data_IF_709549001503
#
_entry.id   IF_709549001503
#
_cell.length_a   1.000
_cell.length_b   1.000
_cell.length_c   1.000
_cell.angle_alpha   90.00
_cell.angle_beta   90.00
_cell.angle_gamma   90.00
#
_symmetry.space_group_name_H-M   'P 1'
#
loop_
_entity.id
_entity.type
_entity.pdbx_description
1 polymer ?
#
# COMPACT_ATOMS: atom_id res chain seq x y z
N UNK A 1 -0.99 -1.91 4.41
CA UNK A 1 -1.56 -1.61 3.23
C UNK A 1 -0.92 -2.01 2.37
N UNK A 2 -1.27 -3.16 1.44
CA UNK A 2 -0.75 -3.60 0.26
C UNK A 2 -1.71 -3.07 -0.66
N UNK A 3 -1.00 -3.50 -1.99
CA UNK A 3 -1.67 -2.83 -3.49
C UNK A 3 -1.36 -3.83 -4.06
N UNK A 4 -2.22 -4.24 -5.09
CA UNK A 4 -2.29 -5.30 -6.14
C UNK A 4 -2.25 -4.78 -7.33
N UNK A 5 -1.91 -5.53 -8.37
CA UNK A 5 -2.56 -5.40 -9.87
C UNK A 5 -3.12 -6.71 -10.60
N UNK A 6 -3.88 -6.29 -10.94
CA UNK A 6 -4.65 -7.93 -11.60
C UNK A 6 -6.00 -8.07 -10.20
N UNK A 7 -7.56 -8.92 -11.09
CA UNK A 7 -8.35 -9.55 -10.46
C UNK A 7 -8.37 -11.26 -10.64
N UNK A 8 -8.73 -11.71 -9.59
CA UNK A 8 -9.23 -12.87 -9.78
C UNK A 8 -10.11 -13.49 -10.87
N UNK A 9 -11.39 -12.35 -11.11
CA UNK A 9 -12.27 -12.64 -12.16
C UNK A 9 -11.44 -12.69 -13.40
N UNK A 10 -10.73 -11.54 -13.72
CA UNK A 10 -10.42 -11.32 -14.90
C UNK A 10 -9.65 -11.88 -15.43
N UNK A 11 -7.69 -11.64 -14.06
CA UNK A 11 -6.55 -11.90 -14.48
C UNK A 11 -6.29 -13.80 -13.69
N UNK A 12 -7.56 -14.28 -13.18
CA UNK A 12 -6.73 -15.54 -12.76
C UNK A 12 -6.12 -15.62 -11.57
N UNK A 13 -5.75 -14.11 -11.23
CA UNK A 13 -4.53 -14.00 -10.70
C UNK A 13 -4.45 -12.40 -9.78
N UNK A 14 -3.52 -12.25 -8.91
CA UNK A 14 -3.02 -10.43 -9.20
C UNK A 14 -1.15 -11.11 -8.62
N UNK A 15 -0.32 -9.88 -8.77
CA UNK A 15 0.54 -9.47 -8.27
C UNK A 15 0.60 -8.50 -7.09
N UNK A 16 1.16 -8.90 -5.99
CA UNK A 16 1.69 -7.94 -5.26
C UNK A 16 2.59 -6.89 -5.46
N UNK A 17 2.43 -5.27 -5.70
CA UNK A 17 3.15 -4.93 -5.84
C UNK A 17 3.16 -3.75 -5.19
N UNK A 18 3.99 -2.43 -5.54
CA UNK A 18 4.48 -1.10 -4.69
C UNK A 18 3.40 -0.68 -4.20
N UNK A 19 2.98 -0.21 -3.26
CA UNK A 19 1.43 0.59 -2.50
C UNK A 19 1.04 1.73 -3.86
N UNK A 20 1.81 2.43 -4.36
CA UNK A 20 1.51 3.46 -5.75
C UNK A 20 1.88 2.63 -6.94
N UNK A 21 1.69 1.54 -6.86
CA UNK A 21 1.72 1.13 -8.71
C UNK A 21 0.89 -0.25 -8.80
N UNK A 22 -0.20 -0.09 -7.90
CA UNK A 22 -1.11 -0.94 -7.90
C UNK A 22 -3.08 -0.18 -8.45
N UNK A 23 -3.89 -1.53 -8.18
CA UNK A 23 -4.74 -0.91 -8.78
C UNK A 23 -5.52 0.25 -8.05
N UNK A 24 -5.62 -0.27 -6.84
CA UNK A 24 -6.03 0.75 -5.85
C UNK A 24 -5.25 2.41 -6.19
N UNK A 25 -6.47 2.94 -6.05
CA UNK A 25 -6.16 4.72 -5.81
C UNK A 25 -6.04 4.52 -4.40
N UNK A 26 -4.58 4.84 -3.64
CA UNK A 26 -4.43 5.08 -2.31
C UNK A 26 -5.38 6.26 -1.72
N UNK A 27 -5.30 7.20 -2.39
CA UNK A 27 -5.78 8.40 -1.87
C UNK A 27 -7.29 8.61 -1.80
N UNK A 28 -7.85 8.03 -2.48
CA UNK A 28 -9.33 7.59 -2.28
C UNK A 28 -9.20 6.13 -1.08
N UNK A 29 -8.83 5.61 -1.09
CA UNK A 29 -8.91 4.15 0.07
C UNK A 29 -8.78 5.16 1.54
N UNK A 30 -7.71 6.71 1.40
CA UNK A 30 -7.62 6.89 2.67
C UNK A 30 -8.64 7.49 3.20
N UNK A 31 -9.16 8.70 2.21
CA UNK A 31 -9.95 9.18 2.54
C UNK A 31 -11.47 8.57 2.33
N UNK A 32 -11.90 7.62 1.80
CA UNK A 32 -13.15 6.11 2.42
C UNK A 32 -12.75 6.00 4.17
N UNK A 33 -11.70 5.99 4.98
CA UNK A 33 -11.09 5.74 6.07
C UNK A 33 -11.29 6.83 6.70
N UNK A 34 -11.00 7.48 6.27
CA UNK A 34 -11.24 9.34 6.94
C UNK A 34 -13.07 9.40 7.33
N UNK A 35 -13.74 9.22 5.48
CA UNK A 35 -15.36 9.55 5.68
C UNK A 35 -15.78 8.75 6.76
N UNK A 36 -15.83 7.46 7.55
CA UNK A 36 -16.21 6.79 8.10
C UNK A 36 -15.73 7.03 10.08
N UNK A 37 -15.01 8.26 9.99
CA UNK A 37 -14.05 8.38 11.21
C UNK A 37 -12.97 7.22 12.33
N UNK A 38 -12.55 6.82 10.80
CA UNK A 38 -11.72 5.61 11.36
C UNK A 38 -10.23 6.42 12.00
N UNK A 39 -10.36 5.77 13.40
CA UNK A 39 -8.65 6.30 13.97
C UNK A 39 -8.25 5.16 14.38
N UNK A 40 -7.76 4.00 14.17
CA UNK A 40 -7.04 2.99 13.90
C UNK A 40 -5.62 3.09 13.20
N UNK A 41 -4.89 2.19 13.51
CA UNK A 41 -3.62 2.10 12.85
C UNK A 41 -3.65 1.72 11.60
N UNK A 42 -2.84 2.01 10.74
CA UNK A 42 -2.73 1.72 9.16
C UNK A 42 -0.96 0.88 9.33
N UNK A 43 -0.88 -0.48 8.72
CA UNK A 43 -0.34 -1.35 8.81
C UNK A 43 0.52 -1.05 7.00
N UNK A 44 1.55 -1.60 7.08
CA UNK A 44 2.25 -1.43 5.96
C UNK A 44 2.15 -2.92 5.08
N UNK A 45 1.51 -4.24 5.75
CA UNK A 45 0.74 -5.09 5.20
C UNK A 45 2.33 -6.13 5.10
N UNK A 46 2.43 -6.31 3.16
CA UNK A 46 3.27 -7.03 2.51
C UNK A 46 4.19 -6.81 2.05
N UNK A 47 5.18 -6.49 2.35
CA UNK A 47 6.64 -5.78 1.74
C UNK A 47 6.99 -6.76 0.13
N UNK A 48 7.05 -5.52 -0.51
CA UNK A 48 7.55 -6.31 -1.86
C UNK A 48 9.54 -6.22 -1.79
N UNK A 49 9.66 -7.03 -2.55
CA UNK A 49 11.21 -7.34 -2.36
C UNK A 49 12.03 -6.28 -3.26
N UNK A 50 13.19 -6.04 -3.09
CA UNK A 50 13.96 -4.83 -3.50
C UNK A 50 15.58 -5.33 -3.62
N UNK A 51 16.15 -5.14 -5.02
CA UNK A 51 16.91 -6.01 -5.40
C UNK A 51 18.53 -5.27 -4.18
N UNK A 52 19.14 -6.18 -3.80
CA UNK A 52 20.14 -5.18 -2.44
C UNK A 52 19.59 -5.21 -1.21
N UNK A 53 18.41 -5.92 -0.90
CA UNK A 53 17.96 -5.77 0.27
C UNK A 53 18.26 -6.73 1.40
N UNK A 54 18.32 -6.87 2.96
CA UNK A 54 18.66 -7.58 3.69
C UNK A 54 17.60 -8.34 3.86
N UNK A 55 17.40 -9.28 4.88
CA UNK A 55 16.72 -10.10 5.53
C UNK A 55 15.51 -9.14 6.03
N UNK A 56 15.65 -7.99 6.26
CA UNK A 56 14.62 -7.23 6.75
C UNK A 56 14.20 -6.21 5.51
N UNK A 57 13.01 -6.09 4.74
CA UNK A 57 12.75 -5.05 3.81
C UNK A 57 12.69 -4.29 4.20
N UNK A 58 13.52 -3.03 4.78
CA UNK A 58 13.60 -2.33 5.29
C UNK A 58 13.23 -0.98 4.38
N UNK A 59 13.73 -0.95 2.55
CA UNK A 59 13.42 -0.05 1.99
C UNK A 59 11.78 -0.05 1.67
N UNK A 60 11.40 -0.93 1.02
CA UNK A 60 9.95 -1.22 0.96
C UNK A 60 9.15 -0.62 1.93
N UNK A 61 9.36 -1.21 3.49
CA UNK A 61 8.67 -0.15 4.64
C UNK A 61 8.87 1.12 5.06
N UNK A 62 10.36 1.72 4.48
CA UNK A 62 10.44 2.91 4.93
C UNK A 62 9.43 3.62 3.52
N UNK A 63 9.28 3.04 2.53
CA UNK A 63 8.90 3.78 1.08
C UNK A 63 7.14 3.99 1.67
N UNK A 64 6.78 2.75 2.00
CA UNK A 64 5.24 2.57 2.34
C UNK A 64 4.56 3.38 2.99
N UNK A 65 5.42 3.55 4.46
CA UNK A 65 4.87 4.28 5.37
C UNK A 65 5.06 5.71 5.18
N UNK A 66 6.37 6.20 4.74
CA UNK A 66 6.55 7.44 3.44
C UNK A 66 5.30 8.04 3.22
N UNK A 67 4.99 7.35 2.05
CA UNK A 67 3.93 7.08 0.94
C UNK A 67 2.44 7.36 1.65
N UNK A 68 2.15 6.50 2.73
CA UNK A 68 1.19 6.79 3.51
C UNK A 68 1.12 7.66 4.17
N UNK A 69 1.94 8.26 5.15
CA UNK A 69 2.51 9.65 5.80
C UNK A 69 1.96 11.07 4.58
N UNK A 70 2.52 11.18 3.55
CA UNK A 70 1.86 12.18 2.69
C UNK A 70 0.48 11.83 2.27
N UNK A 71 0.10 11.10 1.75
CA UNK A 71 -1.60 10.75 1.56
C UNK A 71 -2.25 11.31 2.77
N UNK A 72 -1.73 10.88 4.16
CA UNK A 72 -2.50 11.27 5.34
C UNK A 72 -2.57 12.61 5.55
N UNK A 73 -0.99 13.66 5.35
CA UNK A 73 -1.28 15.23 5.41
C UNK A 73 -1.87 15.68 4.14
N UNK A 74 -2.55 15.21 3.12
CA UNK A 74 -3.30 15.66 2.26
C UNK A 74 -4.30 15.19 2.09
N UNK A 75 -5.27 15.11 3.30
CA UNK A 75 -6.23 14.77 3.51
C UNK A 75 -7.27 15.88 3.32
#
# INVERSE_FOLDING_TARGET
FRNVRGTLPENRGYSEVFVDDGDMQMGQVVRALDAVGYDGVIDFDHPVGITGEGRLPKQYISFAVGYMRGLLHNL
#
